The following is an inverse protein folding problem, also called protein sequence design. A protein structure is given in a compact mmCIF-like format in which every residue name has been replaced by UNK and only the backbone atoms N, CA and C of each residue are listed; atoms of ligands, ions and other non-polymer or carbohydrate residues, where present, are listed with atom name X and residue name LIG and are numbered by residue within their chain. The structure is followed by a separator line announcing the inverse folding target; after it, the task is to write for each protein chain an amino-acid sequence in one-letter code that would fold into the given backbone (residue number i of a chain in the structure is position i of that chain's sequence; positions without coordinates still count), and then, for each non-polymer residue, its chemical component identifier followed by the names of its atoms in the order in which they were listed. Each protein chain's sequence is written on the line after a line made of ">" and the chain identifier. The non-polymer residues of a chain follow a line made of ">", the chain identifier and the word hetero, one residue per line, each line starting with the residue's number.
data_IF_499573773507
#
_entry.id   IF_499573773507
#
_cell.length_a   1.000
_cell.length_b   1.000
_cell.length_c   1.000
_cell.angle_alpha   90.00
_cell.angle_beta   90.00
_cell.angle_gamma   90.00
#
_symmetry.space_group_name_H-M   'P 1'
#
loop_
_entity.id
_entity.type
_entity.pdbx_description
1 polymer ?
#
# COMPACT_ATOMS: atom_id res chain seq x y z
N UNK A 1 17.46 -41.75 -7.97
CA UNK A 1 18.00 -40.52 -8.37
C UNK A 1 17.30 -39.61 -8.16
N UNK A 2 15.54 -39.51 -8.45
CA UNK A 2 14.54 -39.10 -8.37
C UNK A 2 14.03 -39.03 -7.36
N UNK A 3 13.94 -39.91 -6.30
CA UNK A 3 13.46 -40.30 -5.19
C UNK A 3 13.81 -39.01 -3.38
N UNK A 4 15.12 -38.84 -3.77
CA UNK A 4 16.42 -38.13 -2.90
C UNK A 4 15.60 -36.48 -3.11
N UNK A 5 15.99 -36.30 -4.70
CA UNK A 5 15.60 -35.13 -5.05
C UNK A 5 14.22 -34.58 -4.76
N UNK A 6 12.98 -35.22 -4.56
CA UNK A 6 11.71 -34.95 -4.82
C UNK A 6 11.56 -34.77 -3.10
N UNK A 7 12.67 -35.31 -2.23
CA UNK A 7 12.61 -35.68 -0.59
C UNK A 7 13.23 -33.50 -0.22
N UNK A 8 14.55 -33.69 -1.08
CA UNK A 8 15.40 -32.45 -0.60
C UNK A 8 14.11 -31.14 -1.06
N UNK A 9 13.35 -31.05 -1.96
CA UNK A 9 12.47 -30.10 -2.40
C UNK A 9 11.51 -29.77 -1.58
N UNK A 10 10.52 -30.80 -0.50
CA UNK A 10 9.81 -30.78 0.10
C UNK A 10 10.28 -30.46 1.10
N UNK A 11 11.66 -31.04 1.97
CA UNK A 11 12.14 -30.43 3.30
C UNK A 11 12.40 -28.90 2.90
N UNK A 12 12.80 -28.27 1.75
CA UNK A 12 13.48 -26.83 1.34
C UNK A 12 11.66 -25.84 1.26
N UNK A 13 11.00 -26.44 0.92
CA UNK A 13 9.36 -25.81 0.86
C UNK A 13 9.28 -25.71 2.21
N UNK A 14 9.02 -26.36 2.94
CA UNK A 14 9.09 -26.72 4.06
C UNK A 14 9.11 -25.73 5.10
N UNK A 15 10.99 -25.62 5.18
CA UNK A 15 11.87 -24.64 6.20
C UNK A 15 11.55 -22.91 5.84
N UNK A 16 11.28 -23.17 4.13
CA UNK A 16 10.57 -21.43 4.08
C UNK A 16 9.75 -21.20 4.11
N UNK A 17 8.50 -22.19 4.37
CA UNK A 17 6.98 -21.92 5.17
C UNK A 17 6.85 -21.37 6.77
N UNK A 18 8.17 -22.11 6.96
CA UNK A 18 8.05 -22.14 8.48
C UNK A 18 8.65 -20.57 9.17
N UNK A 19 9.61 -20.64 8.15
CA UNK A 19 10.57 -19.34 8.37
C UNK A 19 9.90 -17.69 8.33
N UNK A 20 9.07 -18.28 6.82
CA UNK A 20 8.08 -17.66 6.89
C UNK A 20 6.59 -16.91 7.76
N UNK A 21 6.47 -17.99 8.20
CA UNK A 21 4.93 -17.92 9.36
C UNK A 21 5.81 -16.96 10.30
N UNK A 22 7.58 -17.62 11.11
CA UNK A 22 7.90 -17.03 12.04
C UNK A 22 8.21 -15.56 11.55
N UNK A 23 8.86 -15.31 10.82
CA UNK A 23 8.67 -14.01 10.43
C UNK A 23 7.43 -13.14 10.46
N UNK A 24 6.49 -13.44 10.22
CA UNK A 24 5.29 -12.97 10.28
C UNK A 24 4.95 -12.37 11.54
N UNK A 25 5.13 -13.50 12.70
CA UNK A 25 4.54 -13.29 14.10
C UNK A 25 5.90 -12.68 14.90
N UNK A 26 6.97 -12.91 14.59
CA UNK A 26 8.05 -11.79 15.03
C UNK A 26 7.77 -10.21 14.72
N UNK A 27 7.09 -9.79 13.07
CA UNK A 27 6.80 -8.23 13.10
C UNK A 27 5.42 -8.00 13.81
N UNK A 28 4.25 -8.88 14.47
CA UNK A 28 2.99 -8.66 14.54
C UNK A 28 3.78 -8.31 16.33
N UNK A 29 4.53 -8.73 17.08
CA UNK A 29 5.07 -9.12 18.30
C UNK A 29 5.81 -7.44 18.21
N UNK A 30 6.97 -6.98 17.45
CA UNK A 30 7.03 -5.82 17.33
C UNK A 30 5.83 -4.59 17.37
N UNK A 31 5.14 -4.61 16.50
CA UNK A 31 4.38 -4.01 15.78
C UNK A 31 3.41 -3.62 17.22
N UNK A 32 2.82 -4.85 18.27
CA UNK A 32 1.72 -4.81 19.26
C UNK A 32 3.13 -4.17 20.37
N UNK A 33 4.60 -4.70 20.43
CA UNK A 33 5.36 -3.98 21.78
C UNK A 33 5.39 -2.38 21.55
N UNK A 34 5.63 -1.85 20.21
CA UNK A 34 5.22 -0.53 20.13
C UNK A 34 4.29 0.45 20.12
N UNK A 35 2.76 -0.28 19.53
CA UNK A 35 2.10 0.50 19.61
C UNK A 35 1.00 0.17 20.18
N UNK A 36 0.74 -1.34 21.03
CA UNK A 36 -0.01 -1.63 21.83
C UNK A 36 -0.95 -2.32 20.92
N UNK A 37 -1.43 -3.51 21.86
CA UNK A 37 -2.90 -4.27 21.17
C UNK A 37 -3.87 -3.68 20.90
N UNK A 38 -4.31 -2.63 21.59
CA UNK A 38 -5.58 -1.82 21.11
C UNK A 38 -5.57 -0.88 20.06
N UNK A 39 -3.92 -0.59 19.93
CA UNK A 39 -4.01 0.83 18.42
C UNK A 39 -4.38 -0.04 16.94
N UNK A 40 -4.13 -1.64 16.88
CA UNK A 40 -3.72 -2.51 16.33
C UNK A 40 -4.94 -3.03 16.01
N UNK A 41 -6.35 -3.26 16.49
CA UNK A 41 -7.43 -3.55 16.38
C UNK A 41 -8.39 -3.48 15.22
N UNK A 42 -7.67 -2.06 14.34
CA UNK A 42 -7.80 -2.24 13.07
C UNK A 42 -7.15 -2.46 11.84
N UNK A 43 -6.31 -3.08 12.77
CA UNK A 43 -4.98 -3.52 11.69
C UNK A 43 -3.61 -2.21 11.94
N UNK A 44 -3.11 -2.64 10.64
CA UNK A 44 -2.06 -1.32 10.00
C UNK A 44 -1.89 -1.55 8.97
N UNK A 45 -1.07 -0.62 8.78
CA UNK A 45 -0.63 0.05 7.08
C UNK A 45 0.59 -0.10 7.12
N UNK A 46 1.26 -1.03 6.00
CA UNK A 46 2.72 -0.78 5.97
C UNK A 46 2.93 -0.29 4.39
N UNK A 47 3.80 0.93 4.72
CA UNK A 47 4.28 1.70 3.43
C UNK A 47 5.72 1.59 3.75
N UNK A 48 6.45 1.59 2.22
CA UNK A 48 7.62 1.77 1.74
C UNK A 48 8.72 3.15 2.54
N UNK A 49 9.69 3.10 3.07
CA UNK A 49 10.23 4.37 3.75
C UNK A 49 10.30 5.32 2.90
N UNK A 50 10.85 5.03 1.36
CA UNK A 50 10.88 5.79 0.15
C UNK A 50 10.27 6.18 0.00
N UNK A 51 8.25 6.18 -0.01
CA UNK A 51 7.19 7.10 0.06
C UNK A 51 7.49 8.56 0.60
N UNK A 52 8.17 8.56 1.96
CA UNK A 52 8.61 9.85 2.67
C UNK A 52 8.50 10.77 1.92
N UNK A 53 10.00 9.82 0.87
CA UNK A 53 10.92 11.02 0.32
C UNK A 53 10.49 10.83 -1.60
N UNK A 54 9.43 10.58 -1.96
CA UNK A 54 8.81 10.21 -2.93
C UNK A 54 8.21 12.00 -2.92
N UNK A 55 7.45 12.25 -1.60
CA UNK A 55 6.66 13.11 -1.50
C UNK A 55 6.95 14.78 -1.77
N UNK A 56 8.59 14.71 -1.11
CA UNK A 56 9.57 16.01 -1.38
C UNK A 56 9.99 16.00 -2.62
N UNK A 57 10.59 14.77 -3.51
CA UNK A 57 10.96 14.70 -5.16
C UNK A 57 10.30 15.41 -5.66
N UNK A 58 8.40 14.50 -5.82
CA UNK A 58 7.50 15.00 -6.42
C UNK A 58 7.24 16.34 -6.60
N UNK A 59 7.40 17.08 -4.78
CA UNK A 59 6.62 17.95 -4.27
C UNK A 59 5.47 18.19 -4.60
N UNK A 60 4.59 16.73 -3.78
CA UNK A 60 3.63 16.24 -3.54
C UNK A 60 2.75 16.81 -2.34
N UNK A 61 1.33 17.58 -2.37
CA UNK A 61 0.88 18.43 -1.46
C UNK A 61 0.39 17.56 0.21
N UNK A 62 0.84 18.20 0.68
CA UNK A 62 0.45 17.18 2.07
C UNK A 62 -0.86 17.07 2.40
N UNK A 63 -2.07 17.87 1.65
CA UNK A 63 -3.35 16.76 1.47
C UNK A 63 -3.52 15.57 0.47
N UNK A 64 -2.66 15.89 -0.88
CA UNK A 64 -2.53 14.92 -1.98
C UNK A 64 -2.02 13.58 -1.07
N UNK A 65 -0.84 13.56 -0.14
CA UNK A 65 0.06 12.57 0.27
C UNK A 65 -0.92 12.09 1.37
N UNK A 66 -1.96 12.83 2.09
CA UNK A 66 -2.57 11.96 2.81
C UNK A 66 -3.87 11.34 2.43
N UNK A 67 -4.25 12.03 1.18
CA UNK A 67 -5.25 11.20 0.47
C UNK A 67 -5.02 9.83 0.07
N UNK A 68 -3.47 9.60 -0.51
CA UNK A 68 -2.44 8.38 -0.96
C UNK A 68 -2.37 7.74 0.14
N UNK A 69 -1.98 7.93 1.39
CA UNK A 69 -2.03 7.24 2.42
C UNK A 69 -3.29 6.68 2.85
N UNK A 70 -4.22 7.00 2.76
CA UNK A 70 -5.26 6.51 3.07
C UNK A 70 -6.17 5.48 1.51
N UNK A 71 -5.73 5.88 0.51
CA UNK A 71 -5.92 4.45 -0.42
C UNK A 71 -5.21 3.50 -0.07
N UNK A 72 -3.86 3.53 0.30
CA UNK A 72 -2.90 2.46 0.53
C UNK A 72 -3.52 1.98 1.75
N UNK A 73 -3.91 2.18 2.86
CA UNK A 73 -5.12 1.71 4.00
C UNK A 73 -5.98 0.67 3.19
N UNK A 74 -6.50 1.17 2.22
CA UNK A 74 -7.52 0.54 1.47
C UNK A 74 -6.98 -0.53 0.81
N UNK A 75 -5.69 -0.80 0.86
CA UNK A 75 -5.06 -1.59 -0.38
C UNK A 75 -4.89 -2.93 0.44
N UNK A 76 -5.50 -3.92 0.81
CA UNK A 76 -5.46 -5.16 1.43
C UNK A 76 -4.67 -6.28 1.04
N UNK A 77 -5.06 -6.46 -0.75
CA UNK A 77 -4.62 -7.63 -1.46
C UNK A 77 -4.00 -7.41 -2.72
N UNK A 78 -2.99 -7.64 -3.02
CA UNK A 78 -1.61 -7.15 -4.54
C UNK A 78 -2.76 -7.52 -5.44
N UNK A 79 -3.75 -8.52 -5.41
CA UNK A 79 -4.64 -8.46 -6.74
C UNK A 79 -5.86 -7.50 -6.99
N UNK A 80 -6.10 -6.44 -5.78
CA UNK A 80 -7.22 -6.01 -5.96
C UNK A 80 -7.00 -4.65 -5.18
N UNK A 81 -6.97 -3.55 -6.51
CA UNK A 81 -6.76 -2.14 -6.01
C UNK A 81 -7.75 -1.53 -5.26
N UNK A 82 -7.14 -0.55 -4.51
CA UNK A 82 -8.04 -0.16 -3.59
C UNK A 82 -9.62 0.72 -4.38
N UNK A 83 -10.46 0.58 -3.62
CA UNK A 83 -12.19 1.55 -4.01
C UNK A 83 -12.38 1.66 -3.38
N UNK A 84 -12.09 2.86 -2.19
CA UNK A 84 -13.09 3.20 -1.10
C UNK A 84 -13.84 4.49 -1.78
N UNK A 85 -14.72 4.71 -1.18
CA UNK A 85 -15.93 6.13 -2.16
C UNK A 85 -15.03 7.51 -1.46
N UNK A 86 -15.08 8.29 -2.02
CA UNK A 86 -15.02 9.76 -1.49
C UNK A 86 -15.61 10.18 -0.40
N UNK A 87 -16.37 10.06 -0.08
CA UNK A 87 -16.96 10.03 1.12
C UNK A 87 -16.16 9.78 2.20
N UNK A 88 -16.16 8.08 2.53
CA UNK A 88 -15.18 7.54 3.28
C UNK A 88 -14.13 7.88 3.36
N UNK A 89 -13.03 8.25 2.15
CA UNK A 89 -12.20 9.22 2.67
C UNK A 89 -12.07 10.82 3.53
N UNK A 90 -13.14 11.53 2.94
CA UNK A 90 -13.37 12.67 3.20
C UNK A 90 -13.34 12.48 5.17
N UNK A 91 -14.58 11.62 5.47
CA UNK A 91 -14.84 11.81 7.06
C UNK A 91 -13.65 11.44 7.61
N UNK A 92 -12.73 10.02 7.15
CA UNK A 92 -11.33 9.83 7.76
C UNK A 92 -10.35 10.85 7.92
N UNK A 93 -10.20 11.69 7.10
CA UNK A 93 -9.73 13.20 7.16
C UNK A 93 -10.18 14.53 7.31
N UNK A 94 -11.56 14.31 8.12
CA UNK A 94 -12.16 14.95 8.32
C UNK A 94 -12.24 16.57 7.35
N UNK A 95 -12.24 16.32 6.17
CA UNK A 95 -11.81 17.13 5.53
C UNK A 95 -13.08 16.95 4.11
N UNK A 96 -13.92 17.98 3.21
CA UNK A 96 -14.65 17.87 2.34
C UNK A 96 -14.54 17.12 1.30
N UNK A 97 -15.71 16.13 0.51
CA UNK A 97 -15.11 15.38 -0.23
C UNK A 97 -14.56 16.30 -1.89
N UNK A 98 -14.96 17.49 -1.71
CA UNK A 98 -13.94 18.42 -2.96
C UNK A 98 -12.62 18.19 -2.83
N UNK A 99 -12.80 18.54 -1.55
CA UNK A 99 -10.60 18.44 -0.80
C UNK A 99 -10.05 17.03 -1.06
N UNK A 100 -10.78 16.28 -1.11
CA UNK A 100 -10.34 14.70 -1.36
C UNK A 100 -10.01 14.40 -3.41
N UNK A 101 -11.87 15.22 -3.64
CA UNK A 101 -11.56 15.19 -5.01
C UNK A 101 -10.31 15.80 -5.75
N UNK A 102 -10.00 17.08 -4.83
CA UNK A 102 -8.31 17.78 -5.42
C UNK A 102 -6.96 16.90 -5.50
N UNK A 103 -7.30 16.55 -4.39
CA UNK A 103 -6.26 15.63 -4.11
C UNK A 103 -6.21 13.88 -5.13
N UNK A 104 -6.82 13.83 -5.27
CA UNK A 104 -7.31 12.59 -6.14
C UNK A 104 -6.68 13.06 -7.55
N UNK A 105 -7.15 14.61 -7.56
CA UNK A 105 -6.30 14.77 -9.42
C UNK A 105 -5.42 15.12 -9.69
N UNK A 106 -4.63 15.74 -8.29
CA UNK A 106 -2.95 15.72 -8.10
C UNK A 106 -2.50 14.52 -8.18
N UNK A 107 -2.84 13.38 -7.72
CA UNK A 107 -2.06 12.15 -8.00
C UNK A 107 -2.20 12.03 -9.19
N UNK A 108 -3.07 11.76 -9.86
CA UNK A 108 -3.39 11.41 -10.91
C UNK A 108 -2.59 12.27 -11.94
N UNK A 109 -2.63 13.52 -11.79
CA UNK A 109 -2.28 14.57 -13.22
C UNK A 109 -0.63 14.50 -12.48
N UNK A 110 0.38 13.83 -11.31
CA UNK A 110 1.31 13.53 -11.44
C UNK A 110 1.82 12.47 -11.84
N UNK A 111 0.77 11.20 -12.37
CA UNK A 111 0.65 9.94 -13.36
C UNK A 111 0.83 8.53 -11.54
N UNK A 112 1.00 8.86 -10.45
CA UNK A 112 0.91 8.21 -9.80
C UNK A 112 0.02 7.09 -9.71
N UNK A 113 -1.06 7.56 -9.51
CA UNK A 113 -2.78 6.65 -9.65
C UNK A 113 -3.40 6.54 -11.52
N UNK A 114 -3.96 5.32 -11.77
CA UNK A 114 -4.75 5.95 -12.40
C UNK A 114 -6.18 5.13 -11.84
N UNK A 115 -7.48 6.16 -12.44
CA UNK A 115 -8.70 6.02 -11.68
C UNK A 115 -9.30 5.17 -12.68
N UNK A 116 -10.14 4.37 -12.18
CA UNK A 116 -11.37 3.14 -13.57
C UNK A 116 -12.62 3.62 -12.36
N UNK A 117 -13.10 3.92 -13.55
CA UNK A 117 -14.90 4.24 -13.12
C UNK A 117 -15.17 2.99 -13.19
N UNK A 118 -16.44 2.79 -12.20
CA UNK A 118 -17.40 1.52 -12.51
C UNK A 118 -18.59 2.12 -12.53
N UNK A 119 -19.69 1.53 -12.82
CA UNK A 119 -20.95 1.48 -13.15
C UNK A 119 -21.44 1.60 -11.98
N UNK A 120 -22.56 2.01 -11.87
CA UNK A 120 -23.78 2.34 -10.51
C UNK A 120 -24.32 0.47 -10.69
N UNK A 121 -24.53 0.18 -11.23
CA UNK A 121 -25.39 -1.32 -11.40
C UNK A 121 -24.09 -2.36 -11.00
N UNK A 122 -22.74 -2.05 -11.20
CA UNK A 122 -21.46 -3.02 -10.83
C UNK A 122 -22.16 -3.78 -9.52
N UNK A 123 -21.93 -5.18 -9.27
CA UNK A 123 -21.86 -5.76 -8.21
C UNK A 123 -21.42 -5.43 -6.73
N UNK A 124 -20.40 -5.37 -7.14
CA UNK A 124 -19.09 -5.22 -6.38
C UNK A 124 -18.71 -3.74 -5.87
N UNK A 125 -19.14 -3.11 -7.17
CA UNK A 125 -18.13 -1.58 -6.60
C UNK A 125 -19.33 -0.70 -6.68
N UNK A 126 -20.90 -0.43 -7.47
CA UNK A 126 -21.43 0.69 -7.36
C UNK A 126 -21.44 1.78 -7.46
N UNK A 127 -20.53 1.52 -8.31
CA UNK A 127 -20.31 3.13 -9.16
C UNK A 127 -18.91 3.77 -8.55
N UNK A 128 -18.52 3.24 -7.47
CA UNK A 128 -17.11 3.68 -6.81
C UNK A 128 -15.78 3.56 -7.61
N UNK A 129 -14.96 4.41 -7.64
CA UNK A 129 -13.67 4.39 -8.72
C UNK A 129 -12.79 3.15 -7.96
N UNK A 130 -12.23 2.19 -8.57
CA UNK A 130 -11.27 1.64 -8.66
C UNK A 130 -9.71 2.59 -8.76
N UNK A 131 -8.50 2.57 -7.82
CA UNK A 131 -7.56 2.91 -7.84
C UNK A 131 -6.24 2.24 -8.29
N UNK A 132 -5.55 2.12 -9.53
CA UNK A 132 -4.35 1.42 -9.69
C UNK A 132 -3.35 1.90 -9.36
N UNK A 133 -2.44 1.41 -8.59
CA UNK A 133 -1.35 2.10 -8.21
C UNK A 133 -0.06 1.30 -8.66
N UNK A 134 -0.06 0.72 -10.09
CA UNK A 134 0.80 0.58 -10.90
C UNK A 134 1.27 1.23 -11.03
N UNK A 135 1.55 2.57 -11.24
CA UNK A 135 2.57 3.64 -11.62
C UNK A 135 3.12 4.16 -10.14
N UNK A 136 2.52 3.96 -9.29
CA UNK A 136 3.09 4.43 -7.91
C UNK A 136 4.45 3.70 -7.32
N UNK A 137 3.93 2.31 -7.72
CA UNK A 137 5.05 1.18 -7.36
C UNK A 137 5.95 1.46 -7.95
N UNK A 138 5.86 1.70 -9.47
CA UNK A 138 6.69 1.38 -10.18
C UNK A 138 7.90 2.55 -10.22
N UNK A 139 7.43 3.91 -9.80
CA UNK A 139 8.02 5.25 -9.40
C UNK A 139 9.18 5.04 -8.34
N UNK A 140 8.10 4.33 -7.08
CA UNK A 140 9.14 3.84 -5.80
C UNK A 140 10.40 2.35 -5.86
N UNK A 141 10.15 1.76 -6.91
CA UNK A 141 10.94 0.97 -7.51
C UNK A 141 12.61 1.60 -8.16
N UNK A 142 11.99 2.69 -9.12
CA UNK A 142 13.14 3.58 -9.62
C UNK A 142 13.53 4.72 -8.35
N UNK A 143 12.65 5.02 -7.85
CA UNK A 143 13.59 6.05 -6.81
C UNK A 143 14.25 5.34 -5.81
N UNK A 144 14.22 4.46 -5.01
CA UNK A 144 14.45 3.74 -3.62
C UNK A 144 15.92 3.51 -4.02
N UNK A 145 16.51 3.24 -4.68
CA UNK A 145 17.96 2.63 -5.25
C UNK A 145 18.96 4.12 -5.27
N UNK A 146 18.75 5.27 -5.90
CA UNK A 146 19.11 6.53 -5.40
C UNK A 146 19.05 7.54 -4.44
N UNK A 147 17.80 7.12 -3.74
CA UNK A 147 17.86 7.59 -2.47
C UNK A 147 18.64 7.08 -1.29
N UNK A 148 19.23 6.10 -1.35
CA UNK A 148 19.75 5.08 -0.67
C UNK A 148 21.36 5.36 -0.92
N UNK A 149 21.53 5.95 -2.33
CA UNK A 149 22.82 6.22 -2.83
C UNK A 149 23.26 7.16 -1.88
N UNK A 150 22.37 8.28 -2.32
CA UNK A 150 22.42 10.07 -1.93
C UNK A 150 22.70 9.92 -0.23
N UNK A 151 22.09 8.88 1.12
CA UNK A 151 21.72 8.74 2.27
C UNK A 151 22.94 8.39 2.45
N UNK A 152 24.05 7.48 1.77
CA UNK A 152 24.86 6.95 2.32
C UNK A 152 26.40 7.88 1.94
N UNK A 153 26.16 9.14 1.23
CA UNK A 153 27.50 10.03 1.07
C UNK A 153 27.45 11.00 2.38
#
# INVERSE_FOLDING_TARGET
>A
HSAKMKGILKDSLHLSTVSSVMSEKNSLAALESKWGKSALTMGWTAVPSALFFLQGTLSISPVAFNVLLNLLAHWWKVYEWPHPSQESLAIRMSVSVRTVQRGLAELENMGLITRRKTSKEHPKYKGRNIYDLTNLVESLNNLAPNIKDKLSQ
#
